data_IF_489041445821
#
_entry.id   IF_489041445821
#
_cell.length_a   1.000
_cell.length_b   1.000
_cell.length_c   1.000
_cell.angle_alpha   90.00
_cell.angle_beta   90.00
_cell.angle_gamma   90.00
#
_symmetry.space_group_name_H-M   'P 1'
#
loop_
_entity.id
_entity.type
_entity.pdbx_description
1 polymer ?
#
# COMPACT_ATOMS: atom_id res chain seq x y z
N UNK A 1 5.63 15.00 0.04
CA UNK A 1 5.20 16.69 -0.97
C UNK A 1 4.47 16.23 -2.35
N UNK A 2 3.55 16.94 -3.04
CA UNK A 2 2.97 16.92 -3.85
C UNK A 2 3.55 18.50 -4.94
N UNK A 3 3.23 18.42 -6.19
CA UNK A 3 3.81 19.09 -6.95
C UNK A 3 3.11 19.00 -8.57
N UNK A 4 2.47 19.84 -9.04
CA UNK A 4 2.29 19.99 -10.53
C UNK A 4 3.55 19.35 -11.53
N UNK A 5 3.27 18.11 -12.17
CA UNK A 5 4.02 18.02 -13.15
C UNK A 5 4.33 18.01 -14.62
N UNK A 6 3.28 17.46 -15.38
CA UNK A 6 2.69 17.61 -16.57
C UNK A 6 1.16 18.10 -17.12
N UNK A 7 1.13 18.47 -18.55
CA UNK A 7 -0.12 18.37 -18.76
C UNK A 7 0.06 17.57 -20.14
N UNK A 8 -0.74 16.24 -20.77
CA UNK A 8 -0.36 15.23 -21.79
C UNK A 8 -1.44 14.60 -22.07
N UNK A 9 -2.10 14.84 -23.37
CA UNK A 9 -3.03 14.25 -23.87
C UNK A 9 -4.09 14.56 -23.30
N UNK A 10 -4.55 15.84 -22.49
CA UNK A 10 -6.06 16.35 -22.27
C UNK A 10 -5.85 15.76 -20.38
N UNK A 11 -4.70 15.29 -19.82
CA UNK A 11 -4.73 14.73 -18.69
C UNK A 11 -3.93 15.49 -17.77
N UNK A 12 -4.01 16.06 -16.51
CA UNK A 12 -3.00 16.27 -15.59
C UNK A 12 -2.67 15.52 -15.23
N UNK A 13 -1.23 15.65 -14.75
CA UNK A 13 -0.20 14.65 -13.54
C UNK A 13 0.29 15.69 -13.21
N UNK A 14 0.05 14.93 -11.06
CA UNK A 14 1.38 15.42 -10.35
C UNK A 14 1.93 14.10 -9.92
N UNK A 15 3.14 14.59 -9.29
CA UNK A 15 4.47 14.09 -8.45
C UNK A 15 4.30 14.23 -7.39
N UNK A 16 4.46 13.28 -6.42
CA UNK A 16 4.24 13.12 -5.24
C UNK A 16 6.10 12.63 -5.04
N UNK A 17 6.84 13.26 -3.91
CA UNK A 17 7.69 12.82 -3.60
C UNK A 17 7.53 12.32 -2.07
N UNK A 18 7.97 10.98 -2.02
CA UNK A 18 7.82 10.88 -0.70
C UNK A 18 9.73 10.42 -0.05
N UNK A 19 9.79 10.24 1.37
CA UNK A 19 10.58 10.42 1.86
C UNK A 19 10.65 9.69 3.17
N UNK A 20 10.94 8.55 2.72
CA UNK A 20 11.09 6.95 3.96
C UNK A 20 12.52 6.23 4.07
N UNK A 21 12.51 6.09 6.02
CA UNK A 21 13.92 5.60 6.02
C UNK A 21 14.76 6.90 5.38
N UNK A 22 15.03 7.98 5.34
CA UNK A 22 16.33 8.42 4.54
C UNK A 22 16.39 8.39 3.12
N UNK A 23 15.35 7.65 2.37
CA UNK A 23 15.37 7.67 1.09
C UNK A 23 14.23 8.16 0.44
N UNK A 24 14.75 8.89 -0.66
CA UNK A 24 13.88 9.81 -1.35
C UNK A 24 13.22 9.58 -2.98
N UNK A 25 12.03 9.28 -2.77
CA UNK A 25 11.71 8.99 -4.68
C UNK A 25 9.98 9.00 -4.49
N UNK A 26 10.19 9.76 -5.92
CA UNK A 26 8.87 10.46 -6.44
C UNK A 26 7.91 9.50 -7.46
N UNK A 27 6.58 9.48 -7.36
CA UNK A 27 5.47 8.59 -8.06
C UNK A 27 4.98 9.87 -8.74
N UNK A 28 4.43 9.36 -9.80
CA UNK A 28 3.11 10.54 -10.64
C UNK A 28 1.73 9.72 -10.56
N UNK A 29 1.19 11.13 -10.86
CA UNK A 29 -0.53 10.27 -10.72
C UNK A 29 -0.98 11.51 -11.64
N UNK A 30 -1.99 10.78 -12.17
CA UNK A 30 -3.29 11.60 -13.12
C UNK A 30 -4.40 11.88 -12.50
N UNK A 31 -4.64 12.76 -12.67
CA UNK A 31 -6.15 13.46 -12.01
C UNK A 31 -7.21 13.02 -12.48
N UNK A 32 -8.40 12.60 -11.67
CA UNK A 32 -9.65 11.94 -12.22
C UNK A 32 -10.39 12.72 -11.42
N UNK A 33 -11.89 13.36 -11.86
CA UNK A 33 -12.66 13.88 -12.12
C UNK A 33 -13.84 12.81 -11.65
N UNK A 34 -14.62 12.56 -10.52
CA UNK A 34 -15.54 11.80 -10.11
C UNK A 34 -16.74 12.20 -9.24
N UNK A 35 -17.97 12.05 -9.72
CA UNK A 35 -19.05 12.85 -8.79
C UNK A 35 -19.44 13.93 -8.13
N UNK A 36 -18.59 15.06 -9.58
CA UNK A 36 -18.59 16.37 -9.37
C UNK A 36 -17.66 16.62 -8.03
N UNK A 37 -16.56 15.94 -7.68
CA UNK A 37 -15.27 16.11 -7.43
C UNK A 37 -14.64 16.04 -8.17
N UNK A 38 -13.23 17.16 -8.54
CA UNK A 38 -12.16 17.33 -9.27
C UNK A 38 -11.02 17.02 -9.51
N UNK A 39 -10.53 16.26 -8.38
CA UNK A 39 -9.28 15.76 -8.23
C UNK A 39 -8.97 14.61 -7.50
N UNK A 40 -9.18 13.37 -7.72
CA UNK A 40 -8.92 12.69 -7.33
C UNK A 40 -7.25 11.83 -8.16
N UNK A 41 -6.65 11.21 -7.28
CA UNK A 41 -5.60 11.15 -8.16
C UNK A 41 -4.69 9.37 -8.50
N UNK A 42 -4.97 8.92 -9.35
CA UNK A 42 -4.09 7.56 -9.77
C UNK A 42 -2.81 7.39 -10.25
N UNK A 43 -2.44 6.31 -9.65
CA UNK A 43 -1.06 6.53 -9.82
C UNK A 43 -0.70 6.02 -11.50
N UNK A 44 0.59 6.57 -11.36
CA UNK A 44 0.94 6.18 -13.27
C UNK A 44 2.61 5.98 -13.19
N UNK A 45 2.46 4.82 -13.64
CA UNK A 45 3.48 4.13 -13.97
C UNK A 45 4.93 4.93 -14.68
N UNK A 46 6.08 4.94 -14.37
CA UNK A 46 6.68 5.45 -14.88
C UNK A 46 7.64 4.20 -16.20
N UNK A 47 7.39 3.29 -16.50
CA UNK A 47 7.75 2.19 -17.40
C UNK A 47 6.22 1.43 -16.86
N UNK A 48 5.97 0.64 -17.93
CA UNK A 48 5.21 -0.94 -17.89
C UNK A 48 6.34 -2.13 -18.64
N UNK A 49 6.55 -3.35 -17.74
CA UNK A 49 7.14 -4.47 -18.55
C UNK A 49 6.01 -5.12 -19.69
N UNK A 50 6.87 -5.67 -20.48
CA UNK A 50 6.36 -6.03 -21.83
C UNK A 50 5.68 -7.14 -21.39
N UNK A 51 4.57 -7.00 -22.16
CA UNK A 51 2.80 -7.96 -21.91
C UNK A 51 3.01 -9.63 -21.68
N UNK A 52 4.06 -10.19 -22.51
CA UNK A 52 4.59 -11.50 -21.72
C UNK A 52 4.92 -11.50 -20.26
N UNK A 53 5.83 -10.68 -19.50
CA UNK A 53 6.00 -10.84 -17.88
C UNK A 53 4.98 -11.19 -17.53
N UNK A 54 4.01 -9.95 -17.58
CA UNK A 54 2.82 -9.53 -16.81
C UNK A 54 2.39 -11.35 -16.78
N UNK A 55 2.06 -11.72 -18.00
CA UNK A 55 1.09 -13.48 -18.64
C UNK A 55 1.94 -14.06 -17.36
N UNK A 56 3.07 -13.87 -17.47
CA UNK A 56 3.91 -14.96 -17.29
C UNK A 56 3.43 -15.06 -15.09
N UNK A 57 3.88 -13.73 -15.13
CA UNK A 57 3.42 -13.55 -14.01
C UNK A 57 1.63 -13.71 -13.00
N UNK A 58 0.76 -13.45 -14.08
CA UNK A 58 -0.54 -14.00 -13.49
C UNK A 58 -0.73 -15.52 -14.06
N UNK A 59 0.03 -16.64 -14.52
CA UNK A 59 -0.14 -17.32 -14.92
C UNK A 59 0.39 -18.33 -13.71
N UNK A 60 -0.07 -19.48 -13.40
CA UNK A 60 0.61 -20.82 -13.15
C UNK A 60 1.53 -20.83 -13.46
N UNK A 61 2.80 -21.46 -13.43
CA UNK A 61 4.05 -21.87 -12.82
C UNK A 61 4.07 -23.25 -13.74
N UNK A 62 4.62 -24.02 -14.04
CA UNK A 62 4.62 -25.63 -14.46
C UNK A 62 4.49 -26.02 -13.41
N UNK A 63 5.57 -26.30 -11.94
CA UNK A 63 5.23 -26.66 -10.45
C UNK A 63 5.30 -25.48 -9.68
N UNK A 64 4.93 -25.40 -8.41
CA UNK A 64 4.71 -25.00 -7.10
C UNK A 64 6.04 -25.00 -7.07
N UNK A 65 6.16 -23.48 -6.48
CA UNK A 65 7.48 -23.27 -5.99
C UNK A 65 7.97 -23.37 -4.72
N UNK A 66 8.61 -23.39 -3.84
CA UNK A 66 9.15 -22.91 -2.56
C UNK A 66 9.95 -22.05 -2.50
N UNK A 67 9.80 -20.63 -1.89
CA UNK A 67 10.74 -19.85 -1.82
C UNK A 67 11.11 -19.59 -0.49
N UNK A 68 12.41 -19.67 -0.33
CA UNK A 68 12.63 -18.98 1.33
C UNK A 68 13.40 -17.29 1.33
N UNK A 69 12.42 -16.92 2.07
CA UNK A 69 12.58 -15.22 2.29
C UNK A 69 13.37 -15.07 3.13
N UNK A 70 13.78 -15.34 4.05
CA UNK A 70 14.60 -15.05 4.87
C UNK A 70 14.08 -13.93 5.94
N UNK A 71 12.69 -13.97 6.36
CA UNK A 71 12.58 -12.97 7.24
C UNK A 71 12.87 -13.45 8.38
N UNK A 72 13.16 -14.59 8.73
CA UNK A 72 13.28 -15.01 10.28
C UNK A 72 14.28 -14.31 10.76
N UNK A 73 15.54 -13.57 10.57
CA UNK A 73 16.16 -12.82 10.58
C UNK A 73 15.97 -11.27 11.08
N UNK A 74 14.75 -10.85 10.64
CA UNK A 74 14.03 -9.49 10.36
C UNK A 74 13.51 -9.10 11.40
N UNK A 75 13.65 -8.16 12.75
CA UNK A 75 12.54 -7.74 13.66
C UNK A 75 11.29 -7.72 13.81
N UNK A 76 10.92 -6.93 12.41
CA UNK A 76 9.68 -6.93 11.72
C UNK A 76 8.82 -8.10 11.66
N UNK A 77 9.11 -9.25 11.22
CA UNK A 77 8.74 -11.06 11.58
C UNK A 77 8.88 -11.96 12.76
N UNK A 78 9.81 -11.59 13.58
CA UNK A 78 9.74 -11.61 15.03
C UNK A 78 8.80 -11.46 15.40
N UNK A 79 8.32 -9.85 15.50
CA UNK A 79 6.91 -9.21 15.71
C UNK A 79 5.53 -9.89 15.22
N UNK A 80 5.32 -9.11 13.99
CA UNK A 80 4.70 -10.16 13.32
C UNK A 80 4.11 -11.71 12.94
N UNK A 81 4.64 -12.38 12.75
CA UNK A 81 5.30 -13.22 12.07
C UNK A 81 4.25 -14.40 12.91
N UNK A 82 4.62 -14.60 14.46
CA UNK A 82 4.22 -15.48 15.02
C UNK A 82 2.63 -15.55 15.50
N UNK A 83 1.74 -14.87 15.12
CA UNK A 83 0.47 -13.72 15.54
C UNK A 83 -0.66 -13.63 14.53
N UNK A 84 0.55 -13.05 13.45
CA UNK A 84 -0.18 -12.06 12.56
C UNK A 84 -0.16 -13.07 11.01
N UNK A 85 1.46 -13.07 10.73
CA UNK A 85 1.53 -13.20 9.58
C UNK A 85 2.33 -14.57 9.16
N UNK A 86 1.87 -15.43 8.34
CA UNK A 86 2.94 -16.43 7.83
C UNK A 86 3.11 -16.12 5.95
N UNK A 87 3.99 -16.41 5.54
CA UNK A 87 3.69 -16.75 3.95
C UNK A 87 3.62 -17.99 3.78
N UNK A 88 3.05 -18.21 2.07
CA UNK A 88 2.87 -19.08 1.44
C UNK A 88 3.84 -20.28 1.52
N UNK A 89 3.50 -21.40 1.30
CA UNK A 89 4.70 -22.30 2.05
C UNK A 89 4.43 -22.94 0.34
N UNK A 90 4.56 -22.90 -0.53
CA UNK A 90 4.46 -22.78 -2.06
C UNK A 90 3.67 -21.84 -2.77
N UNK A 91 4.27 -20.94 -3.51
CA UNK A 91 3.96 -20.03 -5.04
C UNK A 91 3.58 -21.13 -6.21
N UNK A 92 1.74 -20.92 -6.29
CA UNK A 92 1.73 -21.51 -7.45
C UNK A 92 1.93 -20.73 -8.88
N UNK A 93 1.92 -19.40 -8.47
CA UNK A 93 2.36 -18.55 -9.75
C UNK A 93 2.93 -16.92 -8.95
N UNK A 94 3.22 -16.22 -9.94
CA UNK A 94 3.89 -15.00 -9.40
C UNK A 94 3.34 -13.97 -8.31
N UNK A 95 1.76 -14.25 -8.57
CA UNK A 95 0.90 -13.24 -8.13
C UNK A 95 0.94 -13.85 -6.51
N UNK A 96 0.85 -14.75 -5.98
CA UNK A 96 1.04 -15.26 -4.55
C UNK A 96 2.23 -15.08 -4.30
N UNK A 97 3.31 -14.95 -4.66
CA UNK A 97 5.07 -14.34 -4.29
C UNK A 97 4.62 -12.90 -4.03
N UNK A 98 4.05 -12.21 -5.56
CA UNK A 98 3.89 -11.10 -5.06
C UNK A 98 3.18 -10.49 -3.84
N UNK A 99 1.47 -11.37 -3.59
CA UNK A 99 0.87 -11.04 -2.15
C UNK A 99 1.78 -10.92 -0.90
N UNK A 100 2.62 -11.80 -1.13
CA UNK A 100 3.47 -12.00 -0.13
C UNK A 100 4.33 -11.20 0.23
N UNK A 101 5.03 -10.35 -1.18
CA UNK A 101 6.15 -9.59 -1.05
C UNK A 101 5.27 -8.13 -0.50
N UNK A 102 4.14 -7.54 -0.84
CA UNK A 102 3.38 -6.30 -0.76
C UNK A 102 2.82 -6.21 0.91
N UNK A 103 2.46 -7.46 1.55
CA UNK A 103 1.89 -7.77 3.00
C UNK A 103 3.28 -8.07 3.70
N UNK A 104 4.21 -7.98 3.33
CA UNK A 104 5.51 -7.97 4.16
C UNK A 104 6.03 -6.60 4.12
N UNK A 105 6.19 -6.03 2.96
CA UNK A 105 6.79 -4.29 2.73
C UNK A 105 5.45 -3.41 3.61
N UNK A 106 4.04 -3.79 3.84
CA UNK A 106 3.50 -3.67 4.31
C UNK A 106 3.83 -3.36 6.31
N UNK A 107 3.83 -4.46 6.51
CA UNK A 107 4.68 -4.85 8.04
C UNK A 107 5.78 -4.22 8.30
N UNK A 108 6.99 -4.11 7.12
CA UNK A 108 7.92 -3.75 7.92
C UNK A 108 8.03 -2.14 7.79
N UNK A 109 6.92 -1.72 6.97
CA UNK A 109 6.69 -0.31 7.23
C UNK A 109 6.00 0.37 8.66
N UNK A 110 4.99 -0.65 8.59
CA UNK A 110 4.19 -0.42 10.12
C UNK A 110 5.27 -0.90 11.03
N UNK A 111 6.06 -1.63 11.22
CA UNK A 111 7.76 -1.70 12.32
C UNK A 111 8.23 -0.34 12.31
N UNK A 112 8.52 0.02 11.47
CA UNK A 112 9.26 0.75 11.28
C UNK A 112 8.73 2.38 11.71
N UNK A 113 7.49 2.33 11.68
CA UNK A 113 6.50 3.63 11.96
C UNK A 113 6.16 3.72 13.18
N UNK A 114 6.19 2.59 14.11
CA UNK A 114 6.17 2.23 15.79
C UNK A 114 7.12 2.62 16.41
N UNK A 115 8.43 2.01 16.04
CA UNK A 115 9.87 2.72 16.78
C UNK A 115 9.77 4.10 16.94
N UNK A 116 9.40 4.77 15.36
CA UNK A 116 9.66 6.00 15.43
C UNK A 116 8.83 7.05 16.09
N UNK A 117 7.71 6.78 16.24
CA UNK A 117 6.46 6.97 17.32
C UNK A 117 6.95 6.65 19.14
N UNK A 118 7.68 5.39 19.11
CA UNK A 118 8.09 5.18 20.19
C UNK A 118 6.77 4.40 20.76
N UNK A 119 5.97 3.54 20.33
CA UNK A 119 4.82 2.97 20.64
C UNK A 119 5.27 0.86 20.16
N UNK A 120 6.26 1.20 20.18
CA UNK A 120 7.14 -0.26 20.51
C UNK A 120 8.21 0.05 21.26
N UNK A 121 8.34 -0.43 22.17
CA UNK A 121 10.01 -0.81 22.96
C UNK A 121 10.33 -2.10 23.01
N UNK A 122 11.36 -1.74 21.65
CA UNK A 122 12.25 -3.19 21.07
C UNK A 122 12.86 -3.83 22.56
N UNK A 123 13.33 -3.31 23.60
CA UNK A 123 14.10 -3.84 25.39
C UNK A 123 12.88 -3.80 26.03
N UNK A 124 11.37 -3.70 25.84
CA UNK A 124 10.48 -3.22 27.40
C UNK A 124 10.11 -5.28 26.96
N UNK A 125 9.62 -5.50 28.27
CA UNK A 125 9.49 -7.39 28.56
C UNK A 125 8.82 -7.73 28.04
N UNK A 126 7.51 -7.68 27.02
CA UNK A 126 6.84 -8.14 26.26
C UNK A 126 7.27 -8.42 24.74
N UNK A 127 8.82 -7.87 24.52
CA UNK A 127 10.10 -7.79 23.52
C UNK A 127 10.32 -9.49 23.43
N UNK A 128 10.28 -9.94 22.40
CA UNK A 128 10.64 -11.37 22.13
C UNK A 128 12.72 -11.29 21.99
N UNK A 129 13.24 -11.26 23.13
CA UNK A 129 15.19 -11.55 22.59
C UNK A 129 15.11 -12.18 21.38
N UNK A 130 15.38 -11.55 20.16
CA UNK A 130 16.45 -12.56 19.37
C UNK A 130 17.59 -13.10 19.71
N UNK A 131 17.71 -13.29 20.72
CA UNK A 131 19.24 -13.81 21.02
C UNK A 131 18.87 -15.03 21.01
N UNK A 132 19.68 -15.91 20.25
CA UNK A 132 20.21 -17.09 19.88
C UNK A 132 20.14 -18.45 20.65
N UNK A 133 18.89 -18.41 21.41
CA UNK A 133 18.40 -20.19 22.37
C UNK A 133 17.50 -20.25 22.50
N UNK A 134 17.04 -20.95 21.83
CA UNK A 134 16.16 -22.71 21.62
C UNK A 134 14.90 -22.26 22.78
N UNK A 135 14.65 -21.17 22.72
CA UNK A 135 13.05 -21.52 23.97
C UNK A 135 11.65 -20.71 22.83
N UNK A 136 10.71 -21.63 22.79
CA UNK A 136 9.65 -21.68 22.11
C UNK A 136 8.75 -21.02 23.57
N UNK A 137 8.13 -19.68 23.15
CA UNK A 137 7.37 -19.54 24.08
C UNK A 137 6.19 -19.89 23.80
N UNK A 138 5.68 -20.90 24.88
CA UNK A 138 4.06 -21.37 24.28
C UNK A 138 2.66 -20.37 24.43
N UNK A 139 2.18 -20.54 23.03
CA UNK A 139 0.86 -19.96 22.56
C UNK A 139 0.17 -19.22 23.69
N UNK A 140 -0.46 -17.76 24.08
CA UNK A 140 -1.34 -17.98 24.63
C UNK A 140 -2.62 -18.01 23.67
N UNK A 141 -3.70 -18.62 24.92
CA UNK A 141 -5.03 -19.18 24.20
C UNK A 141 -5.34 -18.63 22.93
N UNK A 142 -5.82 -19.60 21.57
CA UNK A 142 -5.95 -19.34 20.29
C UNK A 142 -6.99 -19.34 20.11
N UNK A 143 -7.86 -18.16 20.63
CA UNK A 143 -9.28 -18.01 20.85
C UNK A 143 -9.91 -16.53 20.10
N UNK A 144 -9.47 -15.70 20.18
CA UNK A 144 -9.48 -14.21 19.50
C UNK A 144 -8.14 -13.48 18.73
N UNK A 145 -7.33 -13.90 17.92
CA UNK A 145 -6.38 -13.32 17.14
C UNK A 145 -6.67 -13.48 15.85
N UNK A 146 -7.16 -12.99 14.97
CA UNK A 146 -7.63 -13.14 13.93
C UNK A 146 -6.45 -12.82 12.51
N UNK A 147 -5.47 -13.69 12.80
CA UNK A 147 -4.27 -14.22 11.20
C UNK A 147 -4.70 -13.78 10.33
N UNK A 148 -4.02 -13.10 9.53
CA UNK A 148 -4.22 -13.04 7.88
C UNK A 148 -3.82 -14.23 7.10
N UNK A 149 -5.30 -15.02 7.07
CA UNK A 149 -5.90 -16.03 6.95
C UNK A 149 -5.02 -16.69 5.63
N UNK A 150 -5.26 -17.67 5.13
CA UNK A 150 -4.77 -18.22 3.72
C UNK A 150 -5.95 -17.68 3.08
N UNK A 151 -7.49 -17.39 3.17
CA UNK A 151 -8.50 -16.59 2.69
C UNK A 151 -8.46 -15.47 2.06
N UNK A 152 -8.16 -14.72 3.17
CA UNK A 152 -7.31 -13.05 2.70
C UNK A 152 -6.20 -12.92 2.19
N UNK A 153 -5.45 -13.43 2.42
CA UNK A 153 -4.35 -13.61 1.53
C UNK A 153 -4.41 -14.22 -0.10
N UNK A 154 -5.99 -15.18 -0.50
CA UNK A 154 -5.73 -15.26 -2.18
C UNK A 154 -6.44 -14.23 -2.24
N UNK A 155 -7.68 -13.72 -1.03
CA UNK A 155 -8.55 -12.44 -1.65
C UNK A 155 -7.51 -11.57 -2.53
N UNK A 156 -6.02 -11.00 -1.55
CA UNK A 156 -5.66 -10.20 -2.36
C UNK A 156 -4.62 -11.19 -3.27
N UNK A 157 -4.65 -12.19 -3.32
CA UNK A 157 -4.07 -12.85 -4.50
C UNK A 157 -4.14 -12.39 -5.85
N UNK A 158 -5.83 -12.76 -6.04
CA UNK A 158 -6.57 -11.78 -6.70
C UNK A 158 -6.82 -10.53 -7.40
N UNK A 159 -6.81 -9.63 -6.16
CA UNK A 159 -6.22 -8.11 -6.40
C UNK A 159 -4.96 -8.02 -7.23
N UNK A 160 -4.00 -8.78 -7.18
CA UNK A 160 -3.06 -8.85 -7.50
C UNK A 160 -3.06 -9.21 -9.50
N UNK A 161 -3.47 -10.27 -9.29
CA UNK A 161 -3.76 -10.99 -10.77
C UNK A 161 -4.62 -9.42 -11.52
N UNK A 162 -5.77 -9.02 -10.90
CA UNK A 162 -6.18 -7.94 -11.40
C UNK A 162 -5.61 -6.94 -11.61
N UNK A 163 -4.87 -6.82 -11.33
CA UNK A 163 -3.61 -5.70 -11.96
C UNK A 163 -2.98 -5.72 -12.62
N UNK A 164 -2.51 -7.03 -12.36
CA UNK A 164 -1.13 -7.21 -13.55
C UNK A 164 -2.01 -7.87 -14.74
N UNK A 165 -3.37 -8.09 -15.10
CA UNK A 165 -4.05 -8.04 -16.36
C UNK A 165 -4.33 -6.70 -16.57
N UNK A 166 -4.63 -5.98 -15.89
CA UNK A 166 -4.60 -4.38 -16.38
C UNK A 166 -3.72 -3.61 -16.72
N UNK A 167 -2.28 -3.80 -16.36
CA UNK A 167 -1.11 -3.62 -16.51
C UNK A 167 -0.74 -4.19 -17.79
N UNK A 168 -0.83 -5.13 -18.16
CA UNK A 168 -0.48 -5.79 -19.41
C UNK A 168 -1.40 -5.27 -20.59
N UNK A 169 -2.64 -5.06 -20.12
CA UNK A 169 -3.44 -4.53 -21.41
C UNK A 169 -2.71 -3.01 -21.59
N UNK A 170 -2.63 -2.26 -20.71
CA UNK A 170 -2.04 -1.15 -20.30
C UNK A 170 -0.65 -1.26 -21.52
N UNK A 171 0.02 -1.91 -20.78
CA UNK A 171 1.36 -2.26 -21.69
C UNK A 171 1.40 -2.95 -23.14
N UNK A 172 0.38 -3.09 -23.64
CA UNK A 172 0.06 -3.21 -24.89
C UNK A 172 -0.69 -2.08 -25.90
N UNK A 173 -0.91 -0.77 -25.32
CA UNK A 173 -1.40 -0.12 -25.78
C UNK A 173 -0.27 1.12 -25.71
N UNK A 174 0.57 1.34 -24.24
CA UNK A 174 1.59 2.04 -24.85
C UNK A 174 2.63 1.96 -26.11
N UNK A 175 2.64 0.88 -26.47
CA UNK A 175 3.70 0.36 -27.73
C UNK A 175 3.25 1.34 -29.31
N UNK A 176 1.52 1.68 -29.16
CA UNK A 176 1.18 2.55 -30.19
C UNK A 176 1.15 3.83 -30.02
N UNK A 177 2.47 5.02 -30.26
CA UNK A 177 2.50 6.21 -30.42
C UNK A 177 0.68 6.78 -31.20
N UNK A 178 0.29 7.16 -30.24
CA UNK A 178 -1.33 7.84 -30.87
C UNK A 178 -0.89 9.51 -31.55
N UNK A 179 -0.47 9.07 -32.65
CA UNK A 179 -0.44 9.90 -33.48
C UNK A 179 -1.82 10.30 -33.60
N UNK A 180 -2.65 11.16 -32.87
CA UNK A 180 -4.16 11.09 -32.91
C UNK A 180 -4.58 12.62 -32.08
N UNK A 181 -4.53 13.51 -32.47
CA UNK A 181 -5.18 15.36 -32.20
C UNK A 181 -6.70 14.98 -31.79
N UNK A 182 -6.85 14.87 -30.58
CA UNK A 182 -7.90 14.50 -29.57
C UNK A 182 -8.15 15.81 -28.83
N UNK A 183 -8.30 16.59 -28.98
CA UNK A 183 -8.43 17.85 -27.65
C UNK A 183 -9.60 17.80 -26.99
N UNK A 184 -9.70 17.73 -26.28
CA UNK A 184 -11.16 17.45 -25.56
C UNK A 184 -11.00 16.62 -23.79
N UNK A 185 -11.22 17.16 -22.99
CA UNK A 185 -11.81 17.25 -21.90
C UNK A 185 -11.08 16.30 -20.93
N UNK A 186 -10.56 16.43 -19.53
CA UNK A 186 -10.35 15.74 -18.75
C UNK A 186 -12.00 14.71 -18.34
N UNK A 187 -11.42 13.39 -18.63
CA UNK A 187 -12.06 12.10 -18.11
C UNK A 187 -13.73 12.41 -17.65
N UNK A 188 -14.82 12.64 -17.93
CA UNK A 188 -15.64 13.37 -17.39
C UNK A 188 -16.65 11.90 -17.91
N UNK A 189 -16.14 10.69 -16.83
CA UNK A 189 -17.20 9.42 -17.22
C UNK A 189 -16.09 7.92 -16.99
N UNK A 190 -15.42 8.62 -16.56
CA UNK A 190 -14.07 7.44 -15.60
C UNK A 190 -14.20 7.07 -14.39
N UNK A 191 -14.74 5.53 -14.39
CA UNK A 191 -14.94 4.94 -12.93
C UNK A 191 -13.59 5.04 -12.52
N UNK A 192 -13.61 5.79 -11.20
CA UNK A 192 -12.45 5.93 -10.03
C UNK A 192 -11.17 4.19 -10.21
N UNK A 193 -10.06 4.15 -10.41
CA UNK A 193 -9.59 2.79 -10.17
C UNK A 193 -10.11 2.11 -8.52
N UNK A 194 -10.33 2.92 -7.53
CA UNK A 194 -10.35 2.19 -6.36
C UNK A 194 -12.12 1.74 -6.35
N UNK A 195 -12.63 2.43 -7.33
CA UNK A 195 -14.36 2.12 -7.18
C UNK A 195 -14.81 0.76 -8.51
N UNK A 196 -13.49 0.38 -9.06
CA UNK A 196 -13.68 -0.75 -9.85
C UNK A 196 -14.02 -2.09 -9.48
N UNK A 197 -15.16 -2.40 -10.07
CA UNK A 197 -15.77 -3.88 -9.48
C UNK A 197 -15.05 -5.28 -9.37
N UNK A 198 -13.52 -5.17 -10.20
CA UNK A 198 -12.69 -5.94 -9.90
C UNK A 198 -11.89 -6.01 -8.54
N UNK A 199 -12.22 -4.64 -8.16
CA UNK A 199 -10.77 -4.21 -7.17
C UNK A 199 -11.89 -4.16 -5.81
N UNK A 200 -11.92 -5.00 -4.79
CA UNK A 200 -13.04 -4.63 -3.34
C UNK A 200 -12.03 -5.09 -2.35
N UNK A 201 -10.65 -5.57 -2.19
CA UNK A 201 -10.00 -5.81 -0.68
C UNK A 201 -8.62 -4.63 -1.17
N UNK A 202 -8.52 -4.28 0.10
CA UNK A 202 -7.55 -3.29 0.23
C UNK A 202 -6.62 -3.23 0.89
N UNK A 203 -5.48 -3.10 1.30
CA UNK A 203 -4.25 -3.46 2.05
C UNK A 203 -4.41 -2.06 2.34
N UNK A 204 -4.82 -1.41 3.94
CA UNK A 204 -4.52 -0.43 4.62
C UNK A 204 -3.16 0.62 4.18
N UNK A 205 -3.12 1.62 4.12
CA UNK A 205 -1.55 2.45 3.71
C UNK A 205 -1.80 3.30 4.87
N UNK A 206 -0.70 4.06 5.86
CA UNK A 206 -1.23 5.10 6.89
C UNK A 206 -2.13 4.45 7.50
N UNK A 207 -2.08 5.30 9.04
CA UNK A 207 -2.97 5.09 10.10
C UNK A 207 -4.53 5.77 9.78
N UNK A 208 -5.30 5.09 10.24
CA UNK A 208 -6.61 5.95 10.33
C UNK A 208 -7.52 5.20 11.54
N UNK A 209 -8.03 6.64 12.24
CA UNK A 209 -9.20 7.09 13.04
C UNK A 209 -10.14 6.92 12.68
N UNK A 210 -11.24 5.48 12.84
CA UNK A 210 -12.33 5.65 12.65
C UNK A 210 -13.36 5.01 13.20
N UNK A 211 -14.56 5.47 13.00
CA UNK A 211 -15.77 4.47 13.77
C UNK A 211 -16.71 3.22 13.49
N UNK A 212 -16.34 2.25 13.88
CA UNK A 212 -16.67 1.12 13.81
C UNK A 212 -17.25 0.52 14.34
N UNK A 213 -19.28 0.20 13.50
CA UNK A 213 -19.86 -0.25 14.39
C UNK A 213 -20.29 0.12 15.39
N UNK A 214 -19.91 2.17 15.70
CA UNK A 214 -19.99 2.88 16.75
C UNK A 214 -18.92 2.85 17.78
N UNK A 215 -18.31 2.44 17.74
CA UNK A 215 -16.81 2.03 18.45
C UNK A 215 -15.58 2.76 17.70
N UNK A 216 -15.34 4.14 18.06
CA UNK A 216 -13.90 4.46 18.18
C UNK A 216 -12.96 2.94 17.79
N UNK A 217 -11.95 3.09 17.08
CA UNK A 217 -10.56 2.18 16.49
C UNK A 217 -9.91 2.56 15.83
N UNK A 218 -8.52 2.34 15.78
CA UNK A 218 -8.05 2.65 14.09
C UNK A 218 -7.49 1.20 13.48
N UNK A 219 -7.10 2.02 12.11
CA UNK A 219 -6.66 0.70 10.87
C UNK A 219 -4.99 1.32 10.84
N UNK A 220 -4.29 0.09 10.86
CA UNK A 220 -2.98 0.71 10.38
C UNK A 220 -2.19 -0.14 9.03
N UNK A 221 -1.08 0.32 8.87
CA UNK A 221 -0.42 -0.25 7.40
C UNK A 221 -0.27 -2.04 7.55
N UNK A 222 -1.26 -2.46 6.39
CA UNK A 222 -0.50 -3.87 6.68
C UNK A 222 -2.05 -4.51 7.52
N UNK A 223 -3.04 -3.79 7.79
CA UNK A 223 -4.65 -4.50 7.96
C UNK A 223 -5.16 -4.05 6.77
N UNK A 224 -6.14 -5.68 6.46
CA UNK A 224 -7.09 -5.62 5.05
C UNK A 224 -8.07 -5.36 5.33
N UNK A 225 -8.77 -4.78 4.43
CA UNK A 225 -10.20 -4.12 4.54
C UNK A 225 -10.87 -4.64 3.15
N UNK A 226 -12.42 -4.87 2.94
CA UNK A 226 -12.55 -5.31 1.88
C UNK A 226 -14.71 -4.04 1.34
N UNK A 227 -13.95 -3.83 0.47
CA UNK A 227 -15.54 -2.45 0.41
C UNK A 227 -16.79 -3.24 0.22
N UNK A 228 -17.53 -2.99 0.66
CA UNK A 228 -18.66 -4.03 0.83
C UNK A 228 -20.05 -2.71 -0.41
N UNK A 229 -20.20 -1.69 -0.20
CA UNK A 229 -20.82 -0.42 -0.94
C UNK A 229 -20.13 -0.77 -2.15
N UNK A 230 -21.17 -0.50 -3.23
CA UNK A 230 -20.28 -0.05 -4.31
C UNK A 230 -20.47 1.18 -5.42
N UNK A 231 -21.19 1.47 -4.53
CA UNK A 231 -21.21 3.46 -4.34
C UNK A 231 -20.97 4.38 -3.47
N UNK A 232 -20.41 5.18 -3.61
CA UNK A 232 -20.35 6.25 -2.30
C UNK A 232 -21.79 7.01 -1.76
N UNK A 233 -21.85 7.24 -0.91
CA UNK A 233 -22.56 7.92 0.08
C UNK A 233 -22.24 9.45 -0.33
N UNK A 234 -23.48 10.33 -0.27
CA UNK A 234 -23.09 11.99 0.28
C UNK A 234 -22.13 12.38 0.59
N UNK A 235 -21.17 12.32 1.64
CA UNK A 235 -19.68 12.81 2.08
C UNK A 235 -18.83 12.19 1.34
N UNK A 236 -18.90 11.29 0.33
CA UNK A 236 -17.83 10.54 -0.36
C UNK A 236 -17.39 9.21 0.10
N UNK A 237 -17.95 9.01 1.12
CA UNK A 237 -17.46 7.68 1.56
C UNK A 237 -18.18 6.23 1.07
N UNK A 238 -17.61 4.85 1.30
CA UNK A 238 -17.92 3.71 0.78
C UNK A 238 -17.50 2.73 2.32
N UNK A 239 -18.52 1.77 2.52
CA UNK A 239 -18.88 0.87 3.76
C UNK A 239 -17.89 -0.12 3.66
N UNK A 240 -16.96 -0.67 4.36
CA UNK A 240 -15.83 -1.49 3.90
C UNK A 240 -16.08 -2.26 5.46
N UNK A 241 -15.28 -3.76 5.15
CA UNK A 241 -15.39 -4.46 6.24
C UNK A 241 -13.84 -4.76 6.85
N UNK A 242 -13.30 -5.17 7.98
CA UNK A 242 -12.43 -5.46 8.02
C UNK A 242 -12.37 -6.98 7.86
N UNK A 243 -11.12 -7.76 7.37
CA UNK A 243 -11.01 -8.89 7.10
C UNK A 243 -9.88 -9.46 7.68
N UNK A 244 -8.41 -8.53 7.75
CA UNK A 244 -7.27 -8.37 8.60
C UNK A 244 -6.86 -7.36 9.18
N UNK A 245 -6.74 -7.55 10.38
CA UNK A 245 -5.99 -6.93 11.86
C UNK A 245 -4.91 -6.94 12.45
N UNK A 246 -4.32 -5.92 12.50
CA UNK A 246 -3.48 -6.46 13.64
C UNK A 246 -3.82 -6.22 15.02
N UNK A 247 -2.79 -7.10 15.95
CA UNK A 247 -3.24 -6.38 17.69
C UNK A 247 -3.63 -5.55 17.91
N UNK A 248 -4.92 -4.96 18.52
CA UNK A 248 -5.15 -3.62 18.92
C UNK A 248 -5.64 -2.25 18.30
N UNK A 249 -5.90 -2.55 17.16
CA UNK A 249 -6.36 -2.05 15.76
C UNK A 249 -7.99 -2.55 15.68
N UNK A 250 -8.82 -2.19 15.10
CA UNK A 250 -10.20 -2.56 14.36
C UNK A 250 -10.52 -3.94 14.34
N UNK A 251 -11.57 -4.48 15.14
CA UNK A 251 -11.25 -6.33 15.18
C UNK A 251 -11.67 -6.31 13.63
N UNK A 252 -11.71 -7.22 13.52
CA UNK A 252 -12.06 -8.56 12.09
C UNK A 252 -13.55 -8.49 12.09
N UNK A 253 -14.25 -8.13 10.76
CA UNK A 253 -15.43 -8.66 10.67
C UNK A 253 -16.64 -6.98 11.53
N UNK A 254 -15.37 -5.91 11.76
CA UNK A 254 -16.60 -4.53 11.77
C UNK A 254 -16.55 -4.34 10.55
N UNK A 255 -17.81 -3.36 10.76
CA UNK A 255 -18.02 -2.43 9.73
C UNK A 255 -17.30 -1.13 9.62
N UNK A 256 -17.13 0.01 8.96
CA UNK A 256 -16.64 1.36 9.06
C UNK A 256 -17.07 1.81 7.24
N UNK A 257 -17.21 2.79 7.51
CA UNK A 257 -17.18 4.04 6.56
C UNK A 257 -16.01 4.04 6.08
N UNK A 258 -15.37 4.31 5.20
CA UNK A 258 -13.77 4.92 4.51
C UNK A 258 -13.76 6.25 3.44
N UNK A 259 -13.36 7.16 3.31
CA UNK A 259 -13.71 8.04 2.48
C UNK A 259 -12.64 7.18 0.87
N UNK A 260 -13.61 7.77 -0.21
CA UNK A 260 -13.05 7.78 -1.57
C UNK A 260 -11.76 8.08 -1.46
N UNK A 261 -10.81 9.35 -0.87
CA UNK A 261 -9.89 9.39 -1.12
C UNK A 261 -8.84 8.72 -0.69
N UNK A 262 -9.04 8.21 0.42
CA UNK A 262 -7.75 7.53 1.24
C UNK A 262 -8.28 5.50 0.48
N UNK A 263 -9.53 5.26 0.10
CA UNK A 263 -9.25 3.78 -0.64
C UNK A 263 -8.49 4.24 -1.86
N UNK A 264 -8.74 5.58 -2.87
CA UNK A 264 -7.71 5.46 -3.87
C UNK A 264 -6.60 5.63 -3.20
N UNK A 265 -5.97 5.78 -2.45
CA UNK A 265 -4.49 6.23 -1.37
C UNK A 265 -4.13 4.66 -1.34
N UNK A 266 -4.74 4.17 -1.04
CA UNK A 266 -4.49 2.45 -0.65
C UNK A 266 -4.34 2.23 -1.67
N UNK A 267 -5.07 2.54 -2.59
CA UNK A 267 -4.89 1.70 -4.07
C UNK A 267 -3.71 1.87 -4.77
N UNK A 268 -3.42 3.81 -4.76
CA UNK A 268 -2.14 3.80 -5.29
C UNK A 268 -1.40 3.03 -4.99
N UNK A 269 -0.68 3.37 -3.34
CA UNK A 269 0.14 2.58 -2.57
C UNK A 269 0.37 0.90 -3.31
N UNK A 270 -0.85 0.13 -3.12
CA UNK A 270 -0.45 -1.13 -3.96
C UNK A 270 -0.02 -0.98 -5.31
N UNK A 271 -0.40 -0.78 -6.48
CA UNK A 271 -0.06 -0.43 -7.65
C UNK A 271 1.60 0.18 -7.42
N UNK A 272 1.96 1.06 -6.39
CA UNK A 272 3.26 1.52 -5.91
C UNK A 272 4.15 0.03 -6.18
N UNK A 273 3.64 -0.48 -4.83
CA UNK A 273 4.64 -1.77 -4.23
C UNK A 273 4.90 -2.86 -5.37
N UNK A 274 3.53 -3.20 -5.94
CA UNK A 274 3.11 -4.12 -6.84
C UNK A 274 4.58 -3.80 -7.74
N UNK A 275 4.38 -2.75 -8.69
CA UNK A 275 5.79 -2.53 -9.20
C UNK A 275 6.71 -2.48 -8.85
N UNK A 276 7.27 -2.46 -7.81
CA UNK A 276 8.16 -2.89 -7.09
C UNK A 276 8.79 -4.04 -6.76
N UNK A 277 7.55 -4.81 -6.61
CA UNK A 277 7.50 -6.32 -6.31
C UNK A 277 8.21 -7.09 -7.99
N UNK A 278 7.44 -6.36 -8.92
CA UNK A 278 7.95 -7.02 -9.84
C UNK A 278 8.91 -6.64 -10.33
N UNK A 279 9.77 -5.13 -10.40
CA UNK A 279 11.18 -5.38 -10.38
C UNK A 279 12.12 -6.51 -9.85
N UNK A 280 11.78 -6.02 -8.51
CA UNK A 280 12.35 -7.34 -7.69
C UNK A 280 12.06 -8.76 -7.77
N UNK A 281 11.04 -9.27 -8.27
CA UNK A 281 11.13 -10.04 -9.32
C UNK A 281 11.75 -10.50 -10.57
N UNK A 282 11.47 -9.42 -11.05
CA UNK A 282 12.73 -9.54 -12.93
C UNK A 282 14.12 -9.76 -12.41
N UNK A 283 15.02 -9.39 -11.23
CA UNK A 283 16.17 -9.46 -10.87
C UNK A 283 16.26 -10.97 -10.51
N UNK A 284 15.30 -11.62 -9.63
CA UNK A 284 15.08 -12.86 -8.73
C UNK A 284 15.06 -14.40 -9.59
N UNK A 285 14.25 -13.93 -11.03
CA UNK A 285 13.65 -14.87 -11.93
C UNK A 285 14.59 -15.75 -12.29
N UNK A 286 14.90 -17.12 -12.56
CA UNK A 286 15.40 -18.11 -12.33
C UNK A 286 16.54 -18.29 -10.93
N UNK A 287 16.11 -17.88 -10.23
CA UNK A 287 17.48 -18.40 -9.42
C UNK A 287 16.24 -18.68 -8.00
N UNK A 288 17.01 -19.45 -7.05
CA UNK A 288 16.24 -19.52 -5.60
C UNK A 288 14.93 -20.43 -5.89
N UNK A 289 15.07 -21.74 -7.02
CA UNK A 289 13.73 -22.03 -7.28
C UNK A 289 12.23 -21.16 -7.91
N UNK A 290 12.78 -19.87 -8.44
CA UNK A 290 12.00 -19.25 -9.18
C UNK A 290 12.23 -19.42 -10.56
N UNK A 291 11.00 -19.74 -11.64
CA UNK A 291 11.08 -20.04 -12.91
C UNK A 291 11.86 -18.95 -13.47
N UNK A 292 12.28 -19.09 -14.55
CA UNK A 292 12.80 -18.04 -15.71
C UNK A 292 11.60 -17.48 -16.31
N UNK A 293 11.74 -16.29 -16.16
CA UNK A 293 10.83 -15.26 -16.61
C UNK A 293 11.49 -14.99 -18.48
N UNK A 294 9.75 -15.19 -19.46
CA UNK A 294 10.39 -15.33 -20.52
C UNK A 294 10.91 -13.93 -21.26
N UNK A 295 10.34 -12.61 -20.93
CA UNK A 295 10.98 -11.20 -20.81
C UNK A 295 10.82 -10.29 -19.87
N UNK A 296 11.72 -9.73 -19.16
CA UNK A 296 11.58 -8.67 -18.28
C UNK A 296 11.93 -7.22 -18.90
N UNK A 297 11.89 -7.05 -19.84
CA UNK A 297 12.03 -5.72 -20.74
C UNK A 297 10.85 -4.59 -20.46
N UNK A 298 11.32 -3.50 -20.56
CA UNK A 298 10.39 -2.26 -20.29
C UNK A 298 10.36 -1.35 -21.68
N UNK A 299 8.99 -0.94 -21.17
CA UNK A 299 8.79 0.06 -22.17
C UNK A 299 8.38 1.78 -21.35
N UNK A 300 8.62 2.76 -22.17
CA UNK A 300 7.97 3.99 -21.43
C UNK A 300 6.66 3.93 -21.09
N UNK A 301 6.29 4.41 -19.51
CA UNK A 301 4.79 4.80 -19.51
C UNK A 301 4.23 5.84 -19.76
N UNK A 302 2.94 6.66 -19.40
CA UNK A 302 2.52 7.85 -20.14
C UNK A 302 3.06 9.02 -19.88
N UNK A 303 3.76 9.04 -18.87
CA UNK A 303 4.82 9.93 -18.70
C UNK A 303 6.22 9.60 -17.92
N UNK A 304 7.15 10.74 -18.67
CA UNK A 304 8.62 9.67 -17.84
C UNK A 304 8.48 9.68 -16.25
N UNK A 305 9.74 9.12 -15.72
CA UNK A 305 9.92 9.21 -14.16
C UNK A 305 10.11 10.74 -14.10
N UNK A 306 9.44 11.08 -13.29
CA UNK A 306 10.03 13.36 -12.52
C UNK A 306 11.56 12.80 -11.84
N UNK A 307 11.94 14.04 -11.89
CA UNK A 307 13.84 13.33 -10.90
C UNK A 307 13.31 13.73 -9.81
N UNK A 308 13.41 13.00 -8.98
CA UNK A 308 13.82 13.11 -7.38
C UNK A 308 13.65 14.40 -7.08
N UNK A 309 12.85 14.90 -6.06
CA UNK A 309 13.33 16.43 -5.35
C UNK A 309 14.12 16.12 -4.31
N UNK A 310 15.43 16.54 -4.70
CA UNK A 310 16.37 16.54 -3.87
C UNK A 310 16.34 17.78 -2.60
N UNK A 311 15.56 18.56 -2.39
CA UNK A 311 14.70 19.39 -1.56
C UNK A 311 13.69 19.08 -0.27
N UNK A 312 13.09 17.95 -1.09
CA UNK A 312 11.78 17.33 0.05
C UNK A 312 12.08 16.96 1.21
N UNK A 313 13.29 16.63 1.13
CA UNK A 313 13.65 15.55 2.89
C UNK A 313 13.54 17.04 3.37
N UNK A 314 14.23 17.93 3.21
CA UNK A 314 14.63 19.50 3.86
C UNK A 314 13.51 20.23 4.53
N UNK A 315 12.44 20.18 3.18
CA UNK A 315 11.11 20.80 3.22
C UNK A 315 10.31 20.34 4.18
N UNK A 316 10.34 18.62 4.04
CA UNK A 316 9.73 17.80 4.91
C UNK A 316 10.42 18.28 6.54
N UNK A 317 11.47 17.90 6.93
CA UNK A 317 11.84 18.32 8.19
C UNK A 317 11.68 20.01 8.65
N UNK A 318 11.77 20.94 7.57
CA UNK A 318 10.98 22.27 7.90
C UNK A 318 9.80 22.27 8.71
N UNK A 319 8.80 21.77 7.90
CA UNK A 319 7.72 21.61 8.15
C UNK A 319 7.19 20.82 9.50
N UNK A 320 8.10 20.10 9.58
CA UNK A 320 7.88 19.14 10.77
C UNK A 320 8.33 20.31 12.21
N UNK A 321 9.51 20.81 11.93
CA UNK A 321 9.86 21.37 13.21
C UNK A 321 8.80 22.63 13.61
N UNK A 322 8.29 23.65 12.49
CA UNK A 322 6.94 24.69 12.01
C UNK A 322 5.73 23.90 13.22
N UNK A 323 5.45 23.08 12.90
CA UNK A 323 4.31 21.84 13.35
C UNK A 323 4.44 21.64 15.04
N UNK A 324 6.05 21.68 15.27
CA UNK A 324 6.37 21.12 16.80
C UNK A 324 6.06 22.24 17.74
N UNK A 325 6.49 23.37 17.02
CA UNK A 325 6.50 24.72 17.14
C UNK A 325 4.96 25.29 17.68
N UNK A 326 4.43 25.01 16.45
CA UNK A 326 2.50 24.92 16.90
C UNK A 326 2.44 24.88 17.90
N UNK A 327 1.89 23.43 17.79
CA UNK A 327 1.68 22.95 18.89
C UNK A 327 2.21 22.98 20.54
N UNK A 328 3.44 23.10 20.71
CA UNK A 328 4.29 23.37 21.28
C UNK A 328 3.52 25.00 22.24
N UNK A 329 3.19 26.02 21.53
CA UNK A 329 2.17 27.58 21.25
C UNK A 329 0.98 27.38 21.83
N UNK A 330 0.23 26.16 21.12
CA UNK A 330 -0.61 25.58 21.68
C UNK A 330 -0.97 25.22 23.37
N UNK A 331 -0.38 24.16 23.57
CA UNK A 331 -0.13 23.92 24.84
C UNK A 331 0.36 24.62 25.57
N UNK A 332 0.56 26.15 25.34
CA UNK A 332 1.05 26.89 26.43
C UNK A 332 -0.05 27.96 26.65
N UNK A 333 -0.38 28.39 25.56
CA UNK A 333 -2.00 29.12 25.33
C UNK A 333 -2.76 28.72 26.26
N UNK A 334 -3.26 26.84 25.81
CA UNK A 334 -4.42 26.12 26.69
C UNK A 334 -4.06 26.12 28.28
N UNK A 335 -2.65 25.98 28.33
CA UNK A 335 -2.01 25.94 29.98
C UNK A 335 -2.01 27.23 30.48
N UNK A 336 -1.97 28.35 29.78
CA UNK A 336 -2.27 29.87 30.43
C UNK A 336 -3.80 30.58 30.37
N UNK A 337 -4.90 29.94 29.59
CA UNK A 337 -5.98 30.01 29.76
C UNK A 337 -7.03 29.19 30.59
N UNK A 338 -6.47 28.24 31.11
CA UNK A 338 -7.03 27.52 32.39
C UNK A 338 -6.59 27.97 33.95
N UNK A 339 -5.28 28.36 33.92
CA UNK A 339 -5.00 29.70 35.14
C UNK A 339 -6.27 30.14 35.25
N UNK A 340 -7.30 30.99 35.16
CA UNK A 340 -8.08 32.27 35.71
C UNK A 340 -9.81 31.75 35.82
N UNK A 341 -9.18 30.92 37.35
CA UNK A 341 -10.58 30.71 37.57
C UNK A 341 -10.76 30.26 38.86
N UNK A 342 -10.08 31.08 40.15
CA UNK A 342 -9.67 30.91 41.79
C UNK A 342 -9.95 32.32 42.11
#
# INVERSE_FOLDING_TARGET
MQRNYVVRNGNTYVSRTYVVHNVTYTSVYRSYSYGGHCCYYGYAPAYYYHPMYYGWAYNPWPAPVYYGWGWQAEPWYGYYGPYYYQPYPMYPSAAFWLTDYLVAASLRASYAASLEVGSLDPLGPDFPLVAGLGTIPVAPDASKSVVMTKEVKDQLAEEVKAQLAADQADAGKSGKTSGGNSGGQASSGGSLPALDPKRRVFVVHNELSVVADGDECSLTDGDVISRISDTPDDDKNVDVKVLASKKNNCAVGKQMSVSLDDLQEMHNHFREQLTGGMDELSKKQGTGGLPKAPDTGKQDGEVPAPAADSSAAKTLKEQQAEADKTESEVKQEAASSGGGSQ
#
